data_IF_082362585046
#
_entry.id   IF_082362585046
#
_cell.length_a   1.000
_cell.length_b   1.000
_cell.length_c   1.000
_cell.angle_alpha   90.00
_cell.angle_beta   90.00
_cell.angle_gamma   90.00
#
_symmetry.space_group_name_H-M   'P 1'
#
loop_
_entity.id
_entity.type
_entity.pdbx_description
1 polymer ?
#
# COMPACT_ATOMS: atom_id res chain seq x y z
N UNK A 1 -10.83 25.36 -8.34
CA UNK A 1 -9.39 25.08 -7.56
C UNK A 1 -8.87 23.65 -8.02
N UNK A 2 -7.70 23.79 -8.69
CA UNK A 2 -7.23 22.10 -9.45
C UNK A 2 -6.33 22.43 -8.55
N UNK A 3 -6.52 21.20 -8.36
CA UNK A 3 -5.15 19.53 -7.90
C UNK A 3 -3.99 20.24 -8.35
N UNK A 4 -2.91 20.14 -8.15
CA UNK A 4 -1.19 20.42 -8.32
C UNK A 4 -0.62 19.02 -8.20
N UNK A 5 0.27 18.56 -8.89
CA UNK A 5 1.30 17.67 -8.94
C UNK A 5 2.07 17.26 -8.11
N UNK A 6 2.25 18.67 -7.05
CA UNK A 6 3.14 18.44 -5.74
C UNK A 6 1.97 17.98 -4.73
N UNK A 7 0.59 18.43 -4.96
CA UNK A 7 -0.59 18.24 -4.19
C UNK A 7 -0.61 16.89 -3.87
N UNK A 8 -0.55 16.19 -5.46
CA UNK A 8 -0.85 14.46 -5.86
C UNK A 8 0.82 13.74 -5.26
N UNK A 9 1.82 14.32 -5.73
CA UNK A 9 3.13 13.52 -4.67
C UNK A 9 3.08 13.56 -3.32
N UNK A 10 2.12 14.72 -2.52
CA UNK A 10 2.50 15.02 -1.07
C UNK A 10 1.17 13.83 -0.42
N UNK A 11 0.06 13.69 -1.27
CA UNK A 11 -0.95 12.88 -1.01
C UNK A 11 -0.27 11.24 -0.94
N UNK A 12 0.55 10.94 -2.33
CA UNK A 12 0.96 9.54 -2.36
C UNK A 12 2.15 8.88 -1.24
N UNK A 13 2.85 10.24 -0.92
CA UNK A 13 3.53 9.49 0.03
C UNK A 13 3.30 9.54 1.58
N UNK A 14 1.73 10.60 1.90
CA UNK A 14 1.18 10.16 2.91
C UNK A 14 0.40 8.66 3.17
N UNK A 15 -0.03 8.54 1.80
CA UNK A 15 -0.61 6.90 1.93
C UNK A 15 0.09 5.71 1.69
N UNK A 16 1.68 6.12 1.68
CA UNK A 16 2.88 5.15 1.49
C UNK A 16 3.12 4.73 3.27
N UNK A 17 3.29 6.22 3.72
CA UNK A 17 3.52 6.53 5.35
C UNK A 17 2.38 5.17 6.06
N UNK A 18 1.26 6.17 5.57
CA UNK A 18 -0.04 5.31 6.03
C UNK A 18 -0.14 4.04 6.36
N UNK A 19 0.11 3.21 4.56
CA UNK A 19 -0.03 1.90 4.83
C UNK A 19 1.33 1.31 5.61
N UNK A 20 2.10 1.91 5.33
CA UNK A 20 3.43 1.15 6.36
C UNK A 20 3.22 1.28 7.59
N UNK A 21 2.70 2.34 8.31
CA UNK A 21 2.31 2.47 10.23
C UNK A 21 1.08 1.27 10.33
N UNK A 22 0.38 1.07 10.13
CA UNK A 22 -1.18 0.07 9.94
C UNK A 22 -0.22 -1.12 9.81
N UNK A 23 0.35 -1.71 8.89
CA UNK A 23 0.95 -3.36 9.17
C UNK A 23 2.33 -3.20 9.83
N UNK A 24 3.04 -2.07 10.57
CA UNK A 24 3.76 -2.38 10.99
C UNK A 24 3.07 -2.51 12.38
N UNK A 25 2.03 -1.90 12.76
CA UNK A 25 0.99 -2.27 13.64
C UNK A 25 0.42 -3.22 13.94
N UNK A 26 -0.22 -3.74 12.97
CA UNK A 26 -1.18 -5.05 13.31
C UNK A 26 0.66 -6.30 13.01
N UNK A 27 1.49 -6.42 12.49
CA UNK A 27 2.58 -7.07 12.52
C UNK A 27 2.99 -7.23 13.72
N UNK A 28 3.18 -6.10 14.62
CA UNK A 28 3.68 -6.02 16.09
C UNK A 28 3.07 -7.02 16.97
N UNK A 29 1.39 -6.93 16.51
CA UNK A 29 0.38 -7.59 17.60
C UNK A 29 0.50 -9.30 16.89
N UNK A 30 0.59 -9.14 15.74
CA UNK A 30 0.49 -11.03 14.98
C UNK A 30 1.67 -11.54 15.22
N UNK A 31 3.17 -11.29 15.40
CA UNK A 31 4.15 -11.82 15.29
C UNK A 31 4.56 -11.76 13.93
N UNK A 32 4.12 -11.65 12.92
CA UNK A 32 5.20 -11.92 11.47
C UNK A 32 4.63 -10.35 10.54
N UNK A 33 5.42 -10.27 9.77
CA UNK A 33 5.38 -9.44 8.74
C UNK A 33 4.55 -9.66 7.74
N UNK A 34 3.66 -8.21 7.29
CA UNK A 34 3.04 -8.75 5.72
C UNK A 34 4.23 -8.52 4.80
N UNK A 35 3.65 -9.23 3.54
CA UNK A 35 4.85 -9.27 2.76
C UNK A 35 3.94 -8.04 1.63
N UNK A 36 5.18 -7.66 1.14
CA UNK A 36 4.70 -6.27 0.24
C UNK A 36 5.43 -6.63 -1.03
N UNK A 37 4.02 -6.95 -1.97
CA UNK A 37 4.43 -6.64 -3.54
C UNK A 37 4.32 -4.94 -4.38
N UNK A 38 5.52 -4.73 -5.09
CA UNK A 38 5.01 -3.67 -5.75
C UNK A 38 5.04 -4.27 -7.18
N UNK A 39 4.07 -2.98 -7.58
CA UNK A 39 3.94 -3.37 -9.09
C UNK A 39 3.26 -1.50 -9.76
N UNK A 40 3.58 -1.80 -10.97
CA UNK A 40 3.59 -0.66 -11.78
C UNK A 40 2.83 -1.34 -13.10
N UNK A 41 2.23 -0.57 -13.27
CA UNK A 41 1.40 -1.17 -14.98
C UNK A 41 1.70 0.84 -15.95
N UNK A 42 1.75 0.17 -17.17
CA UNK A 42 1.91 1.36 -17.93
C UNK A 42 0.54 1.87 -18.76
N UNK A 43 0.59 2.73 -18.68
CA UNK A 43 -0.60 3.18 -19.58
C UNK A 43 -0.72 3.99 -20.69
N UNK A 44 0.67 3.33 -21.79
CA UNK A 44 0.95 3.29 -22.86
C UNK A 44 0.01 3.25 -24.32
N UNK A 45 -0.96 2.22 -24.07
CA UNK A 45 -2.10 2.15 -25.25
C UNK A 45 -3.27 2.45 -24.95
N UNK A 46 -2.92 3.21 -24.15
CA UNK A 46 -4.62 4.18 -23.97
C UNK A 46 -5.50 3.51 -23.01
N UNK A 47 -4.95 2.44 -22.32
CA UNK A 47 -5.36 1.96 -20.74
C UNK A 47 -4.61 2.52 -19.36
N UNK A 48 -5.69 2.74 -18.50
CA UNK A 48 -5.42 2.85 -17.25
C UNK A 48 -3.78 2.64 -16.67
N UNK A 49 -2.99 3.26 -16.62
CA UNK A 49 -1.61 3.25 -15.64
C UNK A 49 -1.59 3.49 -14.57
N UNK A 50 -0.70 3.32 -13.46
CA UNK A 50 -0.47 3.24 -12.31
C UNK A 50 0.70 2.71 -11.47
N UNK A 51 0.66 2.72 -10.40
CA UNK A 51 1.23 1.95 -9.85
C UNK A 51 0.83 2.01 -8.06
N UNK A 52 1.85 0.80 -7.21
CA UNK A 52 1.35 0.94 -6.07
C UNK A 52 2.02 -0.21 -5.03
N UNK A 53 1.58 -0.49 -3.92
CA UNK A 53 2.04 -1.84 -3.28
C UNK A 53 1.11 -2.83 -2.27
N UNK A 54 0.74 -3.89 -2.94
CA UNK A 54 0.13 -4.42 -2.22
C UNK A 54 1.15 -5.14 -1.09
N UNK A 55 0.34 -5.23 0.33
CA UNK A 55 0.67 -5.90 1.51
C UNK A 55 0.13 -6.70 1.91
N UNK A 56 0.25 -7.79 1.98
CA UNK A 56 -0.54 -9.00 2.75
C UNK A 56 -0.15 -10.06 3.88
N UNK A 57 -0.67 -10.40 4.95
CA UNK A 57 -0.64 -11.08 5.61
C UNK A 57 -0.88 -12.13 6.00
N UNK A 58 -0.88 -13.32 5.89
CA UNK A 58 -1.67 -14.93 5.80
C UNK A 58 -0.90 -16.20 6.84
N UNK A 59 -2.38 -16.96 7.41
CA UNK A 59 -1.84 -17.76 8.26
C UNK A 59 -1.32 -17.16 9.51
N UNK A 60 -1.68 -15.73 10.22
CA UNK A 60 -1.18 -15.08 11.23
C UNK A 60 -1.81 -16.00 12.57
N UNK A 61 -1.18 -15.32 13.96
CA UNK A 61 -1.39 -16.28 14.62
C UNK A 61 -2.74 -15.45 15.78
N UNK A 62 -3.02 -13.99 15.21
CA UNK A 62 -4.02 -13.52 15.65
C UNK A 62 -5.02 -13.00 14.42
N UNK A 63 -4.27 -12.34 13.02
CA UNK A 63 -4.76 -12.08 12.19
C UNK A 63 -4.76 -13.58 10.83
N UNK A 64 -5.60 -14.16 10.80
CA UNK A 64 -5.69 -15.04 9.90
C UNK A 64 -5.69 -14.98 8.73
N UNK A 65 -5.89 -13.58 8.29
CA UNK A 65 -5.75 -13.42 6.68
C UNK A 65 -5.60 -11.22 7.17
N UNK A 66 -5.20 -10.81 6.22
CA UNK A 66 -4.53 -8.93 6.68
C UNK A 66 -4.57 -8.64 4.83
N UNK A 67 -4.70 -7.47 4.69
CA UNK A 67 -4.55 -6.78 3.20
C UNK A 67 -4.57 -5.44 3.59
N UNK A 68 -3.54 -4.32 3.16
CA UNK A 68 -3.33 -3.67 3.17
C UNK A 68 -2.93 -2.90 1.67
N UNK A 69 -4.00 -1.67 1.17
CA UNK A 69 -3.17 -1.81 -0.37
C UNK A 69 -3.51 -0.24 -0.94
N UNK A 70 -2.76 -0.12 -1.44
CA UNK A 70 -2.05 2.06 -2.18
C UNK A 70 -2.03 2.01 -3.21
#
# INVERSE_FOLDING_TARGET
MSITPTQIDAFARFLDDLQRRITDALAAEDGQPFRRDVWQRDGADGSLGGHGATMVLKDGAVIEQGGVNV
#
